data_IF_876484724299
#
_entry.id   IF_876484724299
#
_cell.length_a   1.000
_cell.length_b   1.000
_cell.length_c   1.000
_cell.angle_alpha   90.00
_cell.angle_beta   90.00
_cell.angle_gamma   90.00
#
_symmetry.space_group_name_H-M   'P 1'
#
loop_
_entity.id
_entity.type
_entity.pdbx_description
1 polymer ?
#
# COMPACT_ATOMS: atom_id res chain seq x y z
N UNK A 1 -6.48 18.02 14.21
CA UNK A 1 -5.36 16.45 14.66
C UNK A 1 -4.13 17.24 14.37
N UNK A 2 -2.96 16.61 15.49
CA UNK A 2 -1.60 17.36 15.70
C UNK A 2 -0.57 15.96 14.05
N UNK A 3 -0.17 16.83 13.95
CA UNK A 3 1.13 16.27 12.67
C UNK A 3 1.19 14.80 13.46
N UNK A 4 1.56 13.68 13.02
CA UNK A 4 2.37 13.03 13.05
C UNK A 4 3.49 12.71 12.32
N UNK A 5 4.59 13.73 12.70
CA UNK A 5 6.06 13.66 12.25
C UNK A 5 6.58 11.92 11.74
N UNK A 6 7.09 11.60 10.61
CA UNK A 6 8.00 10.39 10.64
C UNK A 6 8.68 10.17 12.10
N UNK A 7 9.20 11.62 12.90
CA UNK A 7 9.48 11.44 13.87
C UNK A 7 9.21 10.38 15.52
N UNK A 8 7.15 10.84 15.54
CA UNK A 8 6.73 9.75 16.42
C UNK A 8 7.20 8.39 15.99
N UNK A 9 7.40 8.01 14.64
CA UNK A 9 7.01 6.28 14.94
C UNK A 9 8.31 5.77 14.73
N UNK A 10 9.49 6.82 14.45
CA UNK A 10 10.67 6.33 14.93
C UNK A 10 10.88 6.05 16.28
N UNK A 11 10.18 7.26 17.31
CA UNK A 11 10.51 7.19 18.41
C UNK A 11 9.90 5.56 19.10
N UNK A 12 8.52 5.31 18.58
CA UNK A 12 7.83 4.60 19.35
C UNK A 12 8.18 2.66 18.50
N UNK A 13 9.44 2.90 17.77
CA UNK A 13 10.26 1.54 17.46
C UNK A 13 11.22 1.43 18.29
N UNK A 14 11.84 2.57 18.52
CA UNK A 14 13.05 3.08 19.14
C UNK A 14 12.84 2.51 20.98
N UNK A 15 11.53 2.87 20.87
CA UNK A 15 11.21 2.08 22.91
C UNK A 15 11.55 0.90 22.87
N UNK A 16 11.46 0.11 21.88
CA UNK A 16 11.35 -1.29 21.99
C UNK A 16 12.44 -2.19 21.13
N UNK A 17 13.59 -1.58 20.68
CA UNK A 17 14.71 -2.02 20.59
C UNK A 17 15.75 -1.33 21.41
N UNK A 18 16.37 -2.46 22.16
CA UNK A 18 17.53 -1.16 22.83
C UNK A 18 18.61 -0.72 21.95
N UNK A 19 18.11 -0.13 20.52
CA UNK A 19 19.12 0.20 19.69
C UNK A 19 19.79 1.70 20.13
N UNK A 20 20.63 2.39 20.49
CA UNK A 20 20.93 3.64 20.84
C UNK A 20 20.36 4.67 19.74
N UNK A 21 20.17 5.84 19.57
CA UNK A 21 19.88 6.84 18.62
C UNK A 21 21.15 6.71 17.56
N UNK A 22 22.37 6.77 17.99
CA UNK A 22 22.98 6.34 17.08
C UNK A 22 23.78 5.65 15.78
N UNK A 23 22.97 4.20 16.59
CA UNK A 23 22.56 2.87 15.98
C UNK A 23 21.21 2.99 15.05
N UNK A 24 20.28 4.13 15.47
CA UNK A 24 19.14 4.34 14.93
C UNK A 24 19.35 5.37 13.26
N UNK A 25 20.32 6.25 13.74
CA UNK A 25 20.20 6.87 12.83
C UNK A 25 21.47 6.94 12.23
N UNK A 26 22.24 5.72 12.11
CA UNK A 26 23.27 4.64 10.83
C UNK A 26 22.58 3.71 9.88
N UNK A 27 21.05 3.50 10.52
CA UNK A 27 19.84 2.46 9.55
C UNK A 27 19.80 4.24 8.58
N UNK A 28 20.49 4.21 7.69
CA UNK A 28 20.13 4.71 5.80
C UNK A 28 18.94 4.03 5.67
N UNK A 29 17.58 4.76 6.22
CA UNK A 29 16.45 4.13 5.37
C UNK A 29 16.60 5.02 3.84
N UNK A 30 17.01 3.52 2.75
CA UNK A 30 17.07 4.07 1.37
C UNK A 30 15.84 5.27 1.36
N UNK A 31 15.91 6.00 0.50
CA UNK A 31 14.51 6.50 -0.20
C UNK A 31 13.71 5.26 -0.46
N UNK A 32 12.60 5.17 -0.67
CA UNK A 32 12.12 4.41 -2.19
C UNK A 32 11.70 5.10 -3.09
N UNK A 33 12.40 6.03 -3.51
CA UNK A 33 13.27 6.03 -4.93
C UNK A 33 14.33 6.11 -5.02
N UNK A 34 14.83 5.54 -4.24
CA UNK A 34 16.68 5.22 -4.40
C UNK A 34 16.45 2.97 -5.09
N UNK A 35 15.60 2.78 -4.91
CA UNK A 35 15.24 1.45 -5.68
C UNK A 35 15.67 1.41 -7.54
N UNK A 36 16.44 0.96 -7.86
CA UNK A 36 16.91 0.87 -9.53
C UNK A 36 15.65 0.23 -9.91
N UNK A 37 14.20 0.90 -9.98
CA UNK A 37 13.23 0.75 -10.42
C UNK A 37 13.18 0.70 -12.00
N UNK A 38 13.15 -0.38 -12.77
CA UNK A 38 13.28 -0.37 -14.17
C UNK A 38 11.59 0.33 -14.22
N UNK A 39 11.57 1.04 -15.15
CA UNK A 39 10.80 1.99 -15.82
C UNK A 39 10.51 1.21 -16.90
N UNK A 40 9.15 0.63 -16.83
CA UNK A 40 8.40 -0.46 -17.86
C UNK A 40 7.73 1.04 -18.54
N UNK A 41 7.99 1.45 -19.67
CA UNK A 41 7.13 2.18 -20.71
C UNK A 41 6.00 1.90 -21.72
N UNK A 42 5.84 0.48 -21.71
CA UNK A 42 4.40 -0.13 -22.42
C UNK A 42 3.15 0.14 -21.47
N UNK A 43 2.87 1.39 -21.86
CA UNK A 43 1.45 1.92 -21.46
C UNK A 43 0.20 0.75 -22.75
N UNK A 44 0.27 0.03 -23.03
CA UNK A 44 -0.61 -0.73 -23.67
C UNK A 44 -1.44 -2.14 -22.86
N UNK A 45 -2.51 -1.73 -22.71
CA UNK A 45 -3.61 -2.45 -21.97
C UNK A 45 -3.75 -3.40 -22.76
N UNK A 46 -3.64 -4.86 -22.01
CA UNK A 46 -3.82 -6.53 -22.95
C UNK A 46 -4.05 -7.16 -22.11
N UNK A 47 -4.73 -8.38 -22.50
CA UNK A 47 -4.76 -9.34 -21.73
C UNK A 47 -4.16 -9.96 -21.23
N UNK A 48 -4.19 -10.02 -20.00
CA UNK A 48 -3.04 -9.94 -19.03
C UNK A 48 -3.23 -11.47 -18.21
N UNK A 49 -2.52 -12.81 -18.19
CA UNK A 49 -2.87 -13.65 -17.15
C UNK A 49 -2.46 -13.13 -15.91
N UNK A 50 -2.90 -13.52 -14.82
CA UNK A 50 -2.43 -13.32 -13.20
C UNK A 50 -2.13 -14.53 -12.67
N UNK A 51 -0.78 -14.47 -12.25
CA UNK A 51 -0.42 -16.12 -11.36
C UNK A 51 -0.32 -15.62 -9.98
N UNK A 52 -0.21 -16.39 -8.69
CA UNK A 52 0.53 -16.47 -7.97
C UNK A 52 1.17 -17.31 -7.36
N UNK A 53 2.75 -17.37 -7.16
CA UNK A 53 4.02 -18.51 -7.58
C UNK A 53 3.98 -18.44 -5.87
N UNK A 54 4.04 -19.29 -5.20
CA UNK A 54 4.56 -19.51 -3.78
C UNK A 54 5.43 -21.12 -3.44
N UNK A 55 7.00 -20.63 -2.92
CA UNK A 55 7.92 -21.35 -2.81
C UNK A 55 7.73 -21.31 -0.95
N UNK A 56 8.65 -22.57 -0.62
CA UNK A 56 9.41 -22.39 0.77
C UNK A 56 10.20 -21.40 0.75
N UNK A 57 10.44 -21.10 2.23
CA UNK A 57 11.20 -20.20 2.86
C UNK A 57 12.30 -20.90 3.32
N UNK A 58 13.80 -20.90 2.91
CA UNK A 58 14.60 -21.42 3.48
C UNK A 58 14.81 -23.20 3.20
N UNK A 59 14.35 -23.87 2.22
CA UNK A 59 14.64 -24.76 1.46
C UNK A 59 13.98 -26.16 2.42
N UNK A 60 13.56 -25.75 3.79
CA UNK A 60 12.61 -27.01 4.43
C UNK A 60 11.15 -26.84 4.43
N UNK A 61 10.94 -28.08 3.75
CA UNK A 61 9.66 -28.84 3.10
C UNK A 61 8.48 -28.56 3.91
N UNK A 62 9.20 -28.57 5.08
CA UNK A 62 8.25 -28.87 6.28
C UNK A 62 7.64 -27.77 7.14
N UNK A 63 7.66 -26.81 6.55
CA UNK A 63 6.97 -25.23 7.10
C UNK A 63 5.44 -25.76 6.39
N UNK A 64 4.71 -25.11 7.31
CA UNK A 64 3.07 -24.72 6.83
C UNK A 64 2.92 -24.07 5.65
N UNK A 65 2.05 -24.35 5.07
CA UNK A 65 1.48 -22.81 4.19
C UNK A 65 1.55 -21.76 4.28
N UNK A 66 1.36 -21.60 5.63
CA UNK A 66 1.73 -20.14 6.68
C UNK A 66 2.51 -19.37 6.01
N UNK A 67 4.12 -20.11 5.71
CA UNK A 67 5.71 -19.53 5.90
C UNK A 67 5.85 -19.75 4.40
N UNK A 68 4.98 -19.10 3.05
CA UNK A 68 5.67 -19.42 2.16
C UNK A 68 5.92 -18.21 1.25
N UNK A 69 6.55 -17.94 0.62
CA UNK A 69 7.17 -16.56 0.09
C UNK A 69 6.42 -16.60 -1.29
N UNK A 70 6.07 -15.30 -1.83
CA UNK A 70 5.08 -15.41 -2.94
C UNK A 70 5.73 -14.82 -3.76
N UNK A 71 4.98 -15.01 -5.00
CA UNK A 71 5.46 -13.57 -6.10
C UNK A 71 4.37 -13.54 -6.96
N UNK A 72 3.68 -12.46 -7.44
CA UNK A 72 2.92 -12.27 -9.05
C UNK A 72 3.56 -12.47 -9.96
N UNK A 73 2.83 -13.53 -11.01
CA UNK A 73 3.18 -13.25 -12.18
C UNK A 73 2.20 -12.66 -13.00
N UNK A 74 2.20 -11.44 -13.84
CA UNK A 74 1.75 -10.94 -14.66
C UNK A 74 2.30 -11.85 -16.27
N UNK A 75 1.78 -12.40 -17.09
CA UNK A 75 2.03 -12.80 -18.26
C UNK A 75 0.21 -12.10 -19.56
N UNK A 76 0.98 -11.82 -20.56
CA UNK A 76 0.70 -10.83 -21.27
C UNK A 76 0.77 -12.06 -22.35
N UNK A 77 0.25 -11.73 -24.08
CA UNK A 77 1.15 -12.63 -25.05
C UNK A 77 2.27 -12.37 -25.53
N UNK A 78 3.37 -11.59 -25.26
CA UNK A 78 4.53 -11.41 -25.62
C UNK A 78 5.71 -10.98 -24.86
N UNK A 79 5.03 -10.77 -23.55
CA UNK A 79 5.91 -10.75 -22.04
C UNK A 79 5.29 -11.12 -21.09
N UNK A 80 6.57 -11.22 -20.01
CA UNK A 80 5.83 -11.64 -18.66
C UNK A 80 6.40 -10.95 -17.59
N UNK A 81 6.13 -10.04 -16.53
CA UNK A 81 6.70 -9.99 -15.56
C UNK A 81 6.26 -10.84 -14.13
N UNK A 82 7.56 -10.87 -13.34
CA UNK A 82 7.45 -11.05 -12.09
C UNK A 82 7.79 -10.12 -10.97
N UNK A 83 6.83 -10.19 -9.94
CA UNK A 83 6.63 -9.04 -8.94
C UNK A 83 6.85 -9.92 -7.56
N UNK A 84 7.76 -9.46 -7.01
CA UNK A 84 8.33 -10.19 -5.26
C UNK A 84 8.91 -9.25 -4.30
N UNK A 85 8.79 -9.24 -3.00
CA UNK A 85 8.88 -8.77 -1.96
C UNK A 85 9.77 -9.65 -1.35
N UNK A 86 11.32 -8.94 -0.89
CA UNK A 86 12.64 -9.94 0.10
C UNK A 86 12.58 -8.86 1.16
N UNK A 87 12.78 -10.33 2.16
CA UNK A 87 13.41 -9.44 3.44
C UNK A 87 14.90 -9.04 3.00
N UNK A 88 15.34 -7.92 3.12
CA UNK A 88 16.70 -7.41 2.87
C UNK A 88 16.41 -5.96 4.02
N UNK A 89 17.91 -6.95 5.09
CA UNK A 89 18.20 -6.54 6.12
C UNK A 89 17.07 -5.91 7.09
N UNK A 90 15.83 -6.75 7.19
CA UNK A 90 15.04 -6.06 7.92
C UNK A 90 13.85 -5.46 7.42
N UNK A 91 13.78 -5.36 6.24
CA UNK A 91 12.56 -4.22 5.58
C UNK A 91 12.13 -5.13 4.39
N UNK A 92 11.28 -4.75 3.65
CA UNK A 92 10.76 -4.96 2.31
C UNK A 92 11.21 -4.62 1.22
N UNK A 93 11.41 -5.28 0.97
CA UNK A 93 12.62 -4.86 -0.26
C UNK A 93 12.33 -5.78 -1.92
N UNK A 94 11.02 -4.18 -2.44
CA UNK A 94 10.42 -5.06 -3.74
C UNK A 94 11.10 -5.55 -5.20
N UNK A 95 10.97 -6.49 -5.72
CA UNK A 95 12.39 -6.79 -6.30
C UNK A 95 11.14 -7.18 -7.69
N UNK A 96 11.57 -6.86 -8.93
CA UNK A 96 10.91 -7.35 -10.37
C UNK A 96 11.78 -8.15 -10.86
N UNK A 97 11.36 -8.77 -12.22
CA UNK A 97 11.92 -9.40 -13.32
C UNK A 97 11.31 -9.16 -14.54
N UNK A 98 11.94 -9.50 -15.67
CA UNK A 98 11.60 -8.89 -16.95
C UNK A 98 10.95 -10.33 -17.64
N UNK A 99 10.30 -11.90 -16.72
CA UNK A 99 9.93 -12.63 -17.20
C UNK A 99 9.44 -13.60 -15.73
N UNK A 100 8.69 -14.91 -16.25
CA UNK A 100 8.33 -15.64 -15.03
C UNK A 100 9.73 -15.82 -14.78
N UNK A 101 9.93 -16.87 -13.29
CA UNK A 101 11.24 -17.44 -13.20
C UNK A 101 11.11 -18.37 -13.98
N UNK A 102 12.43 -19.44 -14.36
CA UNK A 102 12.79 -20.50 -15.21
C UNK A 102 12.60 -21.26 -14.95
N UNK A 103 12.02 -22.35 -15.24
CA UNK A 103 12.53 -23.95 -15.22
C UNK A 103 13.49 -24.55 -14.19
N UNK A 104 14.79 -23.91 -14.89
CA UNK A 104 15.99 -23.85 -14.04
C UNK A 104 15.97 -23.07 -12.87
N UNK A 105 15.36 -22.13 -12.35
CA UNK A 105 15.44 -21.50 -11.11
C UNK A 105 15.09 -22.12 -10.15
N UNK A 106 15.85 -22.65 -9.45
CA UNK A 106 15.83 -23.38 -8.22
C UNK A 106 15.02 -23.38 -6.92
N UNK A 107 15.29 -21.63 -7.20
CA UNK A 107 14.16 -21.29 -6.00
C UNK A 107 13.07 -21.35 -6.28
N UNK A 108 12.34 -21.97 -7.64
CA UNK A 108 11.20 -22.25 -7.68
C UNK A 108 10.40 -24.18 -7.85
N UNK A 109 11.54 -24.52 -7.52
CA UNK A 109 11.67 -26.12 -8.00
C UNK A 109 10.20 -26.59 -7.31
N UNK A 110 9.61 -26.13 -6.25
CA UNK A 110 8.81 -26.92 -5.37
C UNK A 110 7.99 -25.47 -5.12
N UNK A 111 7.22 -25.13 -6.64
CA UNK A 111 6.17 -24.16 -6.40
C UNK A 111 5.24 -24.42 -6.53
N UNK A 112 4.04 -24.11 -5.77
CA UNK A 112 2.74 -23.88 -6.27
C UNK A 112 2.48 -22.94 -7.34
N UNK A 113 2.07 -23.17 -8.18
CA UNK A 113 1.34 -22.34 -9.18
C UNK A 113 -0.08 -22.02 -9.28
N UNK A 114 -0.59 -20.73 -8.94
CA UNK A 114 -2.15 -20.53 -8.84
C UNK A 114 -2.82 -19.79 -9.95
N UNK A 115 -3.88 -20.07 -11.12
CA UNK A 115 -4.10 -19.15 -11.75
C UNK A 115 -4.94 -18.28 -10.84
N UNK A 116 -4.78 -16.62 -10.40
CA UNK A 116 -5.63 -15.77 -10.14
C UNK A 116 -7.27 -15.40 -11.01
N UNK A 117 -6.36 -14.84 -12.27
CA UNK A 117 -7.51 -15.24 -13.01
C UNK A 117 -6.79 -14.34 -14.50
N UNK A 118 -7.92 -13.85 -15.14
CA UNK A 118 -7.58 -12.95 -16.43
C UNK A 118 -8.37 -11.91 -16.06
N UNK A 119 -7.23 -11.02 -16.63
CA UNK A 119 -7.19 -9.14 -16.60
C UNK A 119 -6.86 -8.27 -17.50
N UNK A 120 -7.29 -7.29 -17.39
CA UNK A 120 -6.73 -6.01 -18.67
C UNK A 120 -5.81 -5.26 -18.28
N UNK A 121 -4.48 -5.37 -18.03
CA UNK A 121 -3.39 -4.37 -17.20
C UNK A 121 -2.54 -3.82 -18.67
N UNK A 122 -1.88 -2.89 -18.54
CA UNK A 122 -0.81 -2.67 -19.12
C UNK A 122 0.59 -3.05 -18.36
N UNK A 123 1.60 -3.28 -19.15
CA UNK A 123 3.11 -3.40 -17.69
C UNK A 123 2.81 -2.31 -17.11
N UNK A 124 2.85 -1.06 -17.93
CA UNK A 124 3.75 0.55 -16.77
C UNK A 124 2.57 -0.12 -15.91
N UNK A 125 1.30 -0.28 -15.77
CA UNK A 125 0.48 0.17 -14.87
C UNK A 125 0.46 -0.91 -14.05
N UNK A 126 0.83 -1.94 -14.08
CA UNK A 126 1.26 -3.16 -12.87
C UNK A 126 2.56 -2.47 -12.41
N UNK A 127 3.63 -2.11 -13.35
CA UNK A 127 5.06 -1.66 -12.52
C UNK A 127 4.69 -0.57 -12.08
N UNK A 128 4.14 0.54 -12.18
CA UNK A 128 3.37 1.63 -11.04
C UNK A 128 2.98 1.56 -9.53
N UNK A 129 1.98 0.29 -9.95
CA UNK A 129 0.80 -0.08 -8.39
C UNK A 129 2.23 -0.80 -7.73
N UNK A 130 3.23 -1.51 -8.10
CA UNK A 130 4.51 -2.02 -7.41
C UNK A 130 5.16 -1.16 -6.65
N UNK A 131 5.77 -0.18 -7.27
CA UNK A 131 6.18 0.74 -6.71
C UNK A 131 6.10 1.81 -6.27
N UNK A 132 4.91 1.89 -6.33
CA UNK A 132 3.61 2.55 -5.14
C UNK A 132 3.35 1.99 -3.89
N UNK A 133 3.60 0.30 -4.13
CA UNK A 133 2.90 -0.52 -3.32
C UNK A 133 3.27 0.12 -1.55
N UNK A 134 2.20 0.74 -0.99
CA UNK A 134 2.55 1.36 0.55
C UNK A 134 3.67 0.33 1.68
N UNK A 135 3.35 -0.65 1.04
CA UNK A 135 4.44 -1.80 2.22
C UNK A 135 6.15 -1.75 1.69
N UNK A 136 6.54 -0.66 0.56
CA UNK A 136 7.71 -0.93 0.13
C UNK A 136 8.63 -0.19 1.29
N UNK A 137 9.79 -0.39 1.63
CA UNK A 137 10.76 0.11 2.66
C UNK A 137 10.20 -0.35 4.17
N UNK A 138 8.94 -0.75 4.43
CA UNK A 138 8.35 -1.23 5.77
C UNK A 138 9.39 -2.18 6.99
N UNK A 139 8.92 -1.99 7.79
CA UNK A 139 9.96 -2.92 8.40
C UNK A 139 9.48 -4.24 8.82
N UNK A 140 10.20 -5.30 7.81
CA UNK A 140 9.87 -6.42 8.22
C UNK A 140 9.39 -6.66 8.98
N UNK A 141 8.70 -8.16 8.97
CA UNK A 141 7.74 -8.82 10.12
C UNK A 141 7.05 -10.26 9.71
N UNK A 142 7.61 -11.03 10.25
CA UNK A 142 7.77 -12.57 9.87
C UNK A 142 5.67 -12.72 9.75
N UNK A 143 4.70 -11.91 10.63
CA UNK A 143 3.33 -12.09 11.19
C UNK A 143 2.34 -11.28 10.37
N UNK A 144 3.42 -9.99 10.74
CA UNK A 144 2.96 -8.65 9.96
C UNK A 144 2.56 -7.79 8.67
N UNK A 145 3.87 -7.52 8.51
CA UNK A 145 4.81 -6.92 7.31
C UNK A 145 5.50 -8.40 6.61
N UNK A 146 5.00 -9.09 5.57
CA UNK A 146 5.59 -10.00 4.87
C UNK A 146 5.61 -9.91 3.05
N UNK A 147 6.48 -10.69 2.61
CA UNK A 147 5.71 -10.98 0.95
C UNK A 147 4.14 -11.22 0.88
N UNK A 148 3.99 -12.00 1.91
CA UNK A 148 2.05 -12.19 1.32
C UNK A 148 1.78 -10.81 1.63
N UNK A 149 1.49 -10.21 2.58
CA UNK A 149 1.12 -8.68 2.40
C UNK A 149 1.30 -8.07 1.41
N UNK A 150 2.29 -7.97 0.99
CA UNK A 150 3.18 -7.02 -0.21
C UNK A 150 2.16 -7.45 -1.15
N UNK A 151 2.55 -8.95 -1.90
CA UNK A 151 1.28 -9.10 -2.56
C UNK A 151 0.15 -9.11 -3.04
N UNK A 152 -0.42 -9.22 -1.75
CA UNK A 152 -1.97 -8.63 -1.61
C UNK A 152 -2.12 -7.65 -0.85
N UNK A 153 -1.61 -6.56 -0.88
CA UNK A 153 -1.60 -4.63 -1.25
C UNK A 153 -1.70 -4.89 -2.77
N UNK A 154 -0.40 -5.40 -3.22
CA UNK A 154 -0.25 -5.02 -4.88
C UNK A 154 -1.43 -5.87 -5.82
N UNK A 155 -2.11 -6.81 -5.16
CA UNK A 155 -3.35 -7.14 -5.76
C UNK A 155 -4.57 -6.53 -5.29
N UNK A 156 -4.61 -5.56 -4.62
CA UNK A 156 -6.03 -4.61 -4.02
C UNK A 156 -5.80 -3.26 -4.56
N UNK A 157 -4.26 -2.95 -5.08
CA UNK A 157 -4.09 -1.49 -5.33
C UNK A 157 -4.21 -2.10 -7.04
N UNK A 158 -4.62 -3.31 -7.83
CA UNK A 158 -4.81 -3.60 -8.98
C UNK A 158 -6.25 -3.95 -8.95
N UNK A 159 -7.28 -3.98 -8.22
CA UNK A 159 -8.34 -4.56 -8.22
C UNK A 159 -8.04 -6.24 -8.73
N UNK A 160 -7.44 -6.85 -7.59
CA UNK A 160 -7.16 -8.28 -8.03
C UNK A 160 -7.97 -8.74 -6.63
N UNK A 161 -8.17 -9.81 -7.00
CA UNK A 161 -8.68 -10.96 -5.42
C UNK A 161 -7.35 -11.37 -5.48
N UNK A 162 -7.02 -11.35 -4.59
CA UNK A 162 -6.08 -12.66 -3.84
C UNK A 162 -6.55 -13.67 -2.89
N UNK A 163 -6.14 -14.81 -3.42
CA UNK A 163 -7.29 -15.71 -2.43
C UNK A 163 -6.43 -15.64 -0.96
N UNK A 164 -7.58 -15.42 0.26
CA UNK A 164 -7.45 -15.08 1.20
C UNK A 164 -7.13 -16.46 2.27
N UNK A 165 -7.32 -17.80 1.83
CA UNK A 165 -7.47 -18.91 1.78
C UNK A 165 -5.57 -19.46 1.78
N UNK A 166 -4.83 -18.50 1.51
CA UNK A 166 -3.35 -18.19 1.42
C UNK A 166 -2.97 -17.29 1.89
N UNK A 167 -3.76 -16.00 2.07
CA UNK A 167 -3.11 -14.91 3.18
C UNK A 167 -3.58 -15.43 4.51
N UNK A 168 -2.81 -15.12 5.45
CA UNK A 168 -2.78 -15.16 7.26
C UNK A 168 -3.81 -13.90 7.76
N UNK A 169 -5.22 -14.52 7.77
CA UNK A 169 -6.42 -13.44 8.38
C UNK A 169 -6.19 -12.81 8.74
N UNK A 170 -6.07 -11.61 9.26
CA UNK A 170 -5.30 -10.58 10.70
C UNK A 170 -5.96 -9.35 10.73
N UNK A 171 -6.90 -8.76 11.88
CA UNK A 171 -8.14 -8.14 11.69
C UNK A 171 -7.10 -6.65 11.22
N UNK A 172 -6.10 -6.27 11.06
CA UNK A 172 -4.87 -5.16 11.06
C UNK A 172 -5.20 -4.83 9.53
N UNK A 173 -5.38 -5.54 8.68
CA UNK A 173 -5.83 -4.61 7.14
C UNK A 173 -6.53 -3.75 7.42
N UNK A 174 -7.96 -4.08 7.88
CA UNK A 174 -8.95 -2.41 8.54
C UNK A 174 -8.18 -1.22 8.86
N UNK A 175 -7.10 -1.18 9.49
CA UNK A 175 -6.28 -0.36 9.75
C UNK A 175 -5.56 0.64 8.29
N UNK A 176 -4.98 -0.22 7.64
CA UNK A 176 -4.24 -0.01 6.54
C UNK A 176 -5.02 0.42 5.74
N UNK A 177 -6.38 0.13 5.35
CA UNK A 177 -7.30 0.86 4.64
C UNK A 177 -7.67 1.92 4.89
N UNK A 178 -7.84 2.42 6.91
CA UNK A 178 -7.98 3.61 7.53
C UNK A 178 -6.60 4.53 6.63
N UNK A 179 -5.41 3.86 6.82
CA UNK A 179 -4.79 5.23 6.43
C UNK A 179 -4.52 5.19 5.18
N UNK A 180 -4.91 4.69 3.80
CA UNK A 180 -5.29 5.45 2.93
C UNK A 180 -6.43 6.35 2.35
N UNK A 181 -7.31 6.00 3.04
CA UNK A 181 -8.35 7.25 3.25
C UNK A 181 -8.09 8.32 3.77
N UNK A 182 -7.02 8.55 4.65
CA UNK A 182 -6.10 9.56 5.08
C UNK A 182 -5.27 9.94 4.58
N UNK A 183 -4.52 9.47 3.78
CA UNK A 183 -3.19 9.70 2.80
C UNK A 183 -4.55 10.58 1.26
N UNK A 184 -5.48 9.81 0.92
CA UNK A 184 -5.80 10.11 -0.30
C UNK A 184 -6.84 11.31 0.39
N UNK A 185 -7.40 12.23 1.53
CA UNK A 185 -7.87 13.06 1.86
C UNK A 185 -6.93 14.54 1.67
N UNK A 186 -5.76 14.17 2.17
CA UNK A 186 -4.69 15.25 1.83
C UNK A 186 -4.27 15.56 0.72
N UNK A 187 -4.37 14.89 -0.69
CA UNK A 187 -3.92 15.25 -1.59
C UNK A 187 -5.27 15.76 -2.66
N UNK A 188 -6.44 15.98 -1.87
CA UNK A 188 -7.82 16.34 -2.29
C UNK A 188 -7.61 17.98 -1.36
N UNK A 189 -7.32 18.02 -0.26
CA UNK A 189 -6.88 19.41 0.26
C UNK A 189 -5.83 19.86 -0.15
N UNK A 190 -4.78 19.54 -0.93
CA UNK A 190 -3.30 20.40 -1.37
C UNK A 190 -4.28 20.97 -3.04
N UNK A 191 -5.23 20.25 -3.12
CA UNK A 191 -5.63 20.80 -4.87
C UNK A 191 -7.05 21.71 -4.56
N UNK A 192 -7.40 21.80 -3.43
CA UNK A 192 -8.60 22.87 -2.87
C UNK A 192 -7.96 23.97 -2.62
N UNK A 193 -6.43 24.23 -1.98
CA UNK A 193 -5.95 25.32 -1.58
C UNK A 193 -5.13 26.12 -2.31
N UNK A 194 -4.91 25.87 -3.36
CA UNK A 194 -4.17 26.74 -4.97
C UNK A 194 -5.51 27.30 -5.92
N UNK A 195 -7.01 27.17 -5.48
CA UNK A 195 -8.13 27.86 -6.36
C UNK A 195 -8.16 28.78 -5.78
N UNK A 196 -7.53 29.22 -4.74
CA UNK A 196 -8.62 30.70 -3.83
C UNK A 196 -6.84 31.84 -4.13
N UNK A 197 -6.01 31.82 -4.71
CA UNK A 197 -5.02 33.00 -4.18
C UNK A 197 -5.15 33.82 -6.10
N UNK A 198 -6.14 34.43 -6.25
CA UNK A 198 -5.83 35.23 -8.09
C UNK A 198 -7.16 35.99 -8.49
N UNK A 199 -7.40 36.86 -7.59
CA UNK A 199 -8.33 38.10 -7.86
C UNK A 199 -8.22 39.11 -7.28
N UNK A 200 -7.52 40.27 -7.30
CA UNK A 200 -7.84 41.08 -6.55
C UNK A 200 -8.87 42.23 -6.94
N UNK A 201 -9.43 42.56 -5.54
CA UNK A 201 -10.11 44.37 -6.03
C UNK A 201 -10.46 44.85 -4.84
N UNK A 202 -9.90 46.03 -5.05
CA UNK A 202 -9.86 47.22 -3.74
C UNK A 202 -11.41 47.60 -3.66
N UNK A 203 -11.46 48.84 -2.38
CA UNK A 203 -12.45 49.74 -2.52
C UNK A 203 -14.03 49.06 -1.93
N UNK A 204 -14.42 49.87 -0.62
CA UNK A 204 -14.54 50.51 -0.01
C UNK A 204 -16.07 50.16 1.17
N UNK A 205 -16.15 51.37 2.00
CA UNK A 205 -16.97 51.23 2.73
C UNK A 205 -18.44 51.06 2.79
N UNK A 206 -19.11 51.03 3.81
CA UNK A 206 -20.65 51.09 3.90
C UNK A 206 -20.43 50.19 5.38
N UNK A 207 -20.78 51.32 6.51
CA UNK A 207 -21.69 51.08 7.59
C UNK A 207 -23.21 51.11 7.96
N UNK A 208 -23.73 49.99 8.10
CA UNK A 208 -25.19 49.88 8.35
C UNK A 208 -25.51 48.97 9.64
N UNK A 209 -26.05 49.34 10.79
CA UNK A 209 -26.48 48.57 11.47
C UNK A 209 -28.20 47.99 11.29
N UNK A 210 -28.16 46.93 11.30
CA UNK A 210 -30.01 46.86 11.91
C UNK A 210 -30.23 45.38 12.86
N UNK A 211 -31.06 45.99 13.97
CA UNK A 211 -31.57 45.27 14.83
C UNK A 211 -32.27 43.98 14.22
N UNK A 212 -32.58 42.78 15.26
CA UNK A 212 -33.78 42.53 15.52
C UNK A 212 -33.72 40.57 14.83
N UNK A 213 -34.45 39.85 15.73
CA UNK A 213 -35.26 39.63 17.00
C UNK A 213 -35.16 38.86 17.20
N UNK A 214 -35.34 38.16 18.38
CA UNK A 214 -35.98 36.78 19.46
C UNK A 214 -37.36 36.13 18.78
N UNK A 215 -37.48 35.03 18.74
CA UNK A 215 -38.48 34.15 19.61
C UNK A 215 -37.43 32.59 19.08
N UNK A 216 -37.86 32.20 20.61
CA UNK A 216 -38.75 31.27 21.53
C UNK A 216 -39.86 30.86 20.84
N UNK A 217 -40.10 29.14 21.10
CA UNK A 217 -41.33 28.87 21.32
C UNK A 217 -40.95 27.10 20.94
N UNK A 218 -40.85 26.41 22.26
CA UNK A 218 -42.08 24.96 22.36
C UNK A 218 -42.14 24.40 21.54
N UNK A 219 -42.29 22.67 21.86
CA UNK A 219 -42.59 22.30 22.75
C UNK A 219 -43.38 20.95 22.75
N UNK A 220 -43.05 19.99 23.30
CA UNK A 220 -43.87 18.95 23.41
C UNK A 220 -44.11 17.87 22.11
N UNK A 221 -43.92 16.65 22.22
CA UNK A 221 -44.61 15.40 23.25
C UNK A 221 -44.56 13.94 22.80
N UNK A 222 -44.59 12.76 23.32
CA UNK A 222 -45.29 11.77 23.34
C UNK A 222 -44.62 10.63 22.83
N UNK A 223 -43.62 9.93 23.32
CA UNK A 223 -44.68 8.65 24.43
C UNK A 223 -45.80 7.45 23.43
N UNK A 224 -44.88 6.49 23.47
CA UNK A 224 -45.60 4.99 23.63
C UNK A 224 -45.41 3.87 22.27
N UNK A 225 -44.53 2.78 22.49
CA UNK A 225 -45.22 1.28 22.97
C UNK A 225 -46.46 1.09 21.54
N UNK A 226 -45.86 0.17 21.00
CA UNK A 226 -46.30 -1.15 21.28
C UNK A 226 -45.00 -2.44 20.55
#
# INVERSE_FOLDING_TARGET
>A
LPNLNLYSFIEMSLAKSNLSIAEASAIQFKDPHDYDWHCDMDSKSRKCKVWLWTRPIGGREDEERTHRHWAMVFEWEDKAATYEALNTHGYIDPKWFDDKPSDSDKRWDDRTIELIGTYMFSPQEVNEAAKNNRLNCCQFSYGHVNCQHWVTVLGEDLDISVPETLAISEPWMALAASLKGFFDMNKTSILMGTAALGVGVLVGIGLSEVDGESKEKKKDNKVENK
#
